data_IF_343643651426
#
_entry.id   IF_343643651426
#
_cell.length_a   1.000
_cell.length_b   1.000
_cell.length_c   1.000
_cell.angle_alpha   90.00
_cell.angle_beta   90.00
_cell.angle_gamma   90.00
#
_symmetry.space_group_name_H-M   'P 1'
#
loop_
_entity.id
_entity.type
_entity.pdbx_description
1 polymer ?
#
# COMPACT_ATOMS: atom_id res chain seq x y z
N UNK A 1 4.92 17.81 2.93
CA UNK A 1 5.82 17.33 3.83
C UNK A 1 4.73 16.46 4.62
N UNK A 2 5.24 14.76 4.80
CA UNK A 2 5.08 13.95 5.47
C UNK A 2 6.12 14.16 6.73
N UNK A 3 5.43 14.60 7.77
CA UNK A 3 5.31 14.45 9.21
C UNK A 3 5.55 13.25 9.68
N UNK A 4 6.89 12.78 9.93
CA UNK A 4 7.09 11.67 10.16
C UNK A 4 6.97 11.48 11.85
N UNK A 5 6.31 11.46 12.35
CA UNK A 5 5.72 11.52 14.04
C UNK A 5 6.58 10.25 14.39
N UNK A 6 7.29 10.31 15.31
CA UNK A 6 7.90 9.51 16.66
C UNK A 6 7.03 9.01 16.99
N UNK A 7 7.32 7.80 16.75
CA UNK A 7 6.11 6.38 18.25
C UNK A 7 6.13 5.26 17.19
N UNK A 8 6.25 4.07 18.29
CA UNK A 8 6.76 2.70 17.61
C UNK A 8 4.56 2.09 17.23
N UNK A 9 3.99 3.25 17.02
CA UNK A 9 2.32 3.18 16.73
C UNK A 9 1.98 4.22 16.60
N UNK A 10 2.18 4.14 14.82
CA UNK A 10 1.16 5.06 14.07
C UNK A 10 -0.07 4.59 14.11
N UNK A 11 -1.11 5.06 15.73
CA UNK A 11 -2.50 5.63 15.40
C UNK A 11 -3.18 6.57 14.49
N UNK A 12 -2.82 6.32 13.33
CA UNK A 12 -4.01 7.13 12.91
C UNK A 12 -5.24 7.01 12.35
N UNK A 13 -6.09 8.45 13.27
CA UNK A 13 -7.24 8.23 13.34
C UNK A 13 -7.48 8.77 11.71
N UNK A 14 -7.59 8.51 10.86
CA UNK A 14 -7.78 8.20 9.43
C UNK A 14 -9.19 7.90 9.10
N UNK A 15 -10.27 8.65 9.21
CA UNK A 15 -11.30 8.41 8.36
C UNK A 15 -10.93 7.44 7.31
N UNK A 16 -11.13 6.50 7.17
CA UNK A 16 -10.93 6.09 5.76
C UNK A 16 -12.41 5.98 5.00
N UNK A 17 -12.21 7.28 4.19
CA UNK A 17 -13.31 7.17 3.65
C UNK A 17 -13.38 6.45 2.20
N UNK A 18 -14.41 5.43 2.34
CA UNK A 18 -14.40 4.54 0.96
C UNK A 18 -15.32 5.63 0.28
N UNK A 19 -14.82 5.58 -1.26
CA UNK A 19 -15.78 6.17 -1.84
C UNK A 19 -16.61 5.01 -2.17
N UNK A 20 -17.98 5.11 -1.64
CA UNK A 20 -19.43 4.25 -1.49
C UNK A 20 -19.58 4.64 -2.94
N UNK A 21 -19.72 3.17 -3.68
CA UNK A 21 -19.83 2.71 -5.45
C UNK A 21 -19.52 3.80 -6.05
N UNK A 22 -18.10 3.74 -6.58
CA UNK A 22 -17.68 3.42 -7.93
C UNK A 22 -18.40 2.50 -7.96
N UNK A 23 -19.22 2.15 -9.35
CA UNK A 23 -19.72 0.99 -10.12
C UNK A 23 -18.53 0.40 -10.20
N UNK A 24 -18.92 -0.92 -10.36
CA UNK A 24 -17.90 -1.97 -10.69
C UNK A 24 -17.67 -1.66 -12.15
N UNK A 25 -16.72 -1.26 -12.10
CA UNK A 25 -17.20 -1.18 -14.00
C UNK A 25 -16.13 -2.70 -14.00
N UNK A 26 -16.57 -3.24 -15.17
CA UNK A 26 -15.83 -4.70 -15.86
C UNK A 26 -15.13 -4.14 -16.78
N UNK A 27 -13.63 -4.05 -16.59
CA UNK A 27 -12.54 -3.73 -17.89
C UNK A 27 -12.57 -4.95 -18.70
N UNK A 28 -12.96 -4.67 -20.20
CA UNK A 28 -12.46 -6.08 -20.81
C UNK A 28 -11.33 -5.28 -21.28
N UNK A 29 -10.44 -6.53 -20.95
CA UNK A 29 -9.09 -6.34 -21.61
C UNK A 29 -8.40 -6.49 -22.92
N UNK A 30 -8.70 -5.74 -23.98
CA UNK A 30 -8.07 -6.13 -25.51
C UNK A 30 -6.97 -6.82 -25.67
N UNK A 31 -6.55 -8.17 -25.23
CA UNK A 31 -5.58 -8.86 -25.57
C UNK A 31 -6.20 -9.97 -26.09
N UNK A 32 -5.57 -9.94 -27.50
CA UNK A 32 -5.84 -11.08 -28.52
C UNK A 32 -6.87 -11.61 -28.60
N UNK A 33 -7.46 -11.83 -29.98
CA UNK A 33 -9.09 -12.15 -30.45
C UNK A 33 -8.52 -13.47 -30.71
N UNK A 34 -9.10 -13.93 -29.32
CA UNK A 34 -9.28 -15.85 -29.08
C UNK A 34 -8.99 -16.36 -28.04
N UNK A 35 -9.09 -15.55 -26.90
CA UNK A 35 -9.60 -16.30 -25.91
C UNK A 35 -10.54 -15.20 -24.70
N UNK A 36 -11.57 -16.05 -24.23
CA UNK A 36 -12.72 -15.56 -23.51
C UNK A 36 -12.15 -14.25 -22.89
N UNK A 37 -12.82 -13.02 -22.71
CA UNK A 37 -12.71 -12.19 -22.01
C UNK A 37 -12.71 -12.35 -20.60
N UNK A 38 -11.51 -11.96 -20.01
CA UNK A 38 -11.39 -12.20 -18.58
C UNK A 38 -11.87 -11.55 -17.93
N UNK A 39 -12.89 -10.87 -17.01
CA UNK A 39 -13.49 -9.66 -16.61
C UNK A 39 -12.55 -9.58 -15.04
N UNK A 40 -11.81 -8.70 -14.70
CA UNK A 40 -10.89 -8.31 -13.41
C UNK A 40 -11.80 -7.41 -12.41
N UNK A 41 -12.27 -8.27 -11.28
CA UNK A 41 -12.99 -7.41 -10.00
C UNK A 41 -11.93 -6.64 -9.52
N UNK A 42 -11.90 -5.14 -9.45
CA UNK A 42 -11.14 -4.51 -8.40
C UNK A 42 -11.61 -3.83 -7.53
N UNK A 43 -11.04 -3.01 -6.28
CA UNK A 43 -11.92 -2.10 -5.42
C UNK A 43 -10.86 -1.16 -5.67
N UNK A 44 -11.27 0.81 -5.89
CA UNK A 44 -10.55 1.36 -5.49
C UNK A 44 -10.79 2.04 -4.27
N UNK A 45 -9.43 2.09 -3.37
CA UNK A 45 -10.11 1.96 -1.87
C UNK A 45 -8.48 3.35 -1.75
N UNK A 46 -8.81 4.37 -1.00
CA UNK A 46 -7.63 5.73 -0.37
C UNK A 46 -7.53 5.74 1.16
N UNK A 47 -5.90 5.64 1.89
CA UNK A 47 -5.81 5.89 2.70
C UNK A 47 -4.83 7.24 3.06
N UNK A 48 -5.71 7.93 3.88
CA UNK A 48 -4.74 9.66 3.53
C UNK A 48 -4.57 10.42 2.27
N UNK A 49 -5.19 9.98 1.16
CA UNK A 49 -5.63 10.87 0.21
C UNK A 49 -4.18 9.89 -0.72
N UNK A 50 -3.54 8.86 -0.60
CA UNK A 50 -2.99 8.47 -1.32
C UNK A 50 -4.17 7.08 -1.74
N UNK A 51 -4.14 7.07 -3.18
CA UNK A 51 -5.88 5.83 -3.42
C UNK A 51 -4.89 4.69 -4.62
N UNK A 52 -5.30 3.82 -4.90
CA UNK A 52 -4.86 2.63 -5.37
C UNK A 52 -6.08 1.93 -6.00
N UNK A 53 -5.80 1.26 -6.69
CA UNK A 53 -6.77 0.02 -7.47
C UNK A 53 -6.07 -1.63 -6.89
N UNK A 54 -7.29 -2.11 -5.96
CA UNK A 54 -6.62 -3.69 -5.28
C UNK A 54 -7.02 -4.39 -5.84
N UNK A 55 -6.65 -5.35 -6.03
CA UNK A 55 -6.91 -6.78 -7.37
C UNK A 55 -6.80 -7.91 -5.78
N UNK A 56 -7.97 -8.87 -5.71
CA UNK A 56 -7.85 -9.90 -4.98
C UNK A 56 -7.30 -11.06 -5.90
N UNK A 57 -5.47 -11.51 -6.33
CA UNK A 57 -5.17 -12.28 -7.20
C UNK A 57 -5.30 -13.78 -6.87
N UNK A 58 -6.46 -14.17 -5.36
CA UNK A 58 -6.78 -15.70 -5.28
C UNK A 58 -7.97 -15.96 -6.33
N UNK A 59 -8.25 -14.95 -6.77
CA UNK A 59 -9.63 -14.44 -7.43
C UNK A 59 -9.52 -14.30 -8.91
N UNK A 60 -8.15 -13.22 -9.36
CA UNK A 60 -8.32 -12.65 -10.54
C UNK A 60 -6.96 -12.54 -10.58
N UNK A 61 -6.09 -13.38 -11.03
CA UNK A 61 -4.57 -13.53 -11.18
C UNK A 61 -4.19 -12.28 -12.28
N UNK A 62 -2.71 -11.77 -11.98
CA UNK A 62 -2.76 -10.39 -13.00
C UNK A 62 -1.18 -11.08 -13.37
N UNK A 63 -1.08 -11.17 -14.65
CA UNK A 63 0.10 -11.85 -15.09
C UNK A 63 1.04 -11.04 -15.23
N UNK A 64 0.88 -9.29 -15.52
CA UNK A 64 2.49 -8.65 -15.62
C UNK A 64 1.27 -7.24 -14.78
N UNK A 65 2.02 -7.41 -13.79
CA UNK A 65 1.65 -6.16 -12.38
C UNK A 65 2.18 -4.51 -12.88
N UNK A 66 3.20 -4.65 -13.66
CA UNK A 66 3.66 -3.47 -14.09
C UNK A 66 3.06 -2.56 -15.13
N UNK A 67 2.96 -3.63 -16.48
CA UNK A 67 2.20 -2.92 -17.43
C UNK A 67 0.64 -2.68 -16.80
N UNK A 68 0.18 -3.73 -16.18
CA UNK A 68 -1.10 -3.74 -16.01
C UNK A 68 -1.46 -1.98 -14.52
N UNK A 69 -0.51 -2.07 -14.28
CA UNK A 69 -0.27 -0.33 -13.08
C UNK A 69 -0.07 0.52 -13.96
N UNK A 70 0.91 0.59 -14.90
CA UNK A 70 0.73 2.00 -15.60
C UNK A 70 -0.38 2.46 -16.56
N UNK A 71 -0.85 1.33 -16.91
CA UNK A 71 -1.95 1.12 -17.97
C UNK A 71 -3.42 1.74 -17.15
N UNK A 72 -3.71 1.51 -15.79
CA UNK A 72 -4.87 1.36 -15.07
C UNK A 72 -4.91 2.63 -14.38
N UNK A 73 -3.54 3.05 -13.88
CA UNK A 73 -2.99 4.21 -13.12
C UNK A 73 -3.53 5.52 -14.11
N UNK A 74 -3.77 5.43 -14.97
CA UNK A 74 -3.53 6.40 -16.00
C UNK A 74 -4.85 7.73 -15.45
N UNK A 75 -4.31 8.74 -15.42
CA UNK A 75 -6.27 9.68 -15.27
C UNK A 75 -7.25 9.64 -16.04
N UNK A 76 -6.39 9.75 -17.21
CA UNK A 76 -7.35 10.13 -18.50
C UNK A 76 -7.98 8.62 -19.33
N UNK A 77 -6.61 7.67 -19.34
CA UNK A 77 -7.36 6.53 -20.66
C UNK A 77 -7.54 4.75 -19.38
N UNK A 78 -7.36 5.28 -18.20
CA UNK A 78 -7.35 3.72 -17.14
C UNK A 78 -8.67 4.01 -16.20
N UNK A 79 -8.14 3.91 -15.28
CA UNK A 79 -9.26 3.53 -14.04
C UNK A 79 -8.85 5.42 -13.28
N UNK A 80 -7.50 5.53 -13.20
CA UNK A 80 -7.23 6.96 -12.36
C UNK A 80 -6.60 6.35 -11.28
N UNK A 81 -5.28 6.70 -10.68
CA UNK A 81 -4.63 6.18 -9.48
C UNK A 81 -3.04 5.82 -8.97
N UNK A 82 -3.00 6.32 -8.23
CA UNK A 82 -1.43 6.01 -7.45
C UNK A 82 -0.51 5.18 -7.89
N UNK A 83 -1.52 3.96 -8.07
CA UNK A 83 -0.78 2.72 -8.81
C UNK A 83 -2.03 1.55 -8.44
N UNK A 84 -1.37 0.24 -8.41
CA UNK A 84 -1.88 -0.90 -7.73
C UNK A 84 -1.03 -1.86 -7.04
N UNK A 85 -2.26 -2.25 -5.99
CA UNK A 85 -1.84 -3.02 -5.43
C UNK A 85 -2.70 -4.44 -5.33
N UNK A 86 -1.73 -5.94 -5.30
CA UNK A 86 -2.17 -7.22 -5.22
C UNK A 86 -2.31 -7.74 -4.02
N UNK A 87 -3.35 -8.16 -3.76
CA UNK A 87 -3.63 -9.15 -2.11
C UNK A 87 -3.60 -10.59 -2.69
N UNK A 88 -2.72 -10.94 -2.05
CA UNK A 88 -2.68 -12.73 -2.58
C UNK A 88 -2.43 -13.39 -1.10
N UNK A 89 -1.89 -14.73 -1.86
CA UNK A 89 -2.04 -15.62 -0.87
C UNK A 89 -0.11 -15.94 -0.14
N UNK A 90 -0.07 -15.85 1.07
CA UNK A 90 1.50 -16.00 1.09
C UNK A 90 1.45 -17.06 2.23
N UNK A 91 2.79 -17.71 2.45
CA UNK A 91 3.03 -19.72 3.28
C UNK A 91 3.70 -19.03 4.18
N UNK A 92 3.75 -17.54 4.67
CA UNK A 92 4.54 -17.04 6.04
C UNK A 92 3.64 -16.21 7.03
N UNK A 93 2.48 -15.79 6.37
CA UNK A 93 1.49 -15.02 7.01
C UNK A 93 0.29 -15.35 6.15
N UNK A 94 -0.80 -14.67 6.98
CA UNK A 94 -2.35 -14.40 6.54
C UNK A 94 -2.27 -14.16 4.84
N UNK A 95 -1.94 -13.01 4.72
CA UNK A 95 -1.97 -12.61 3.39
C UNK A 95 -0.90 -11.87 2.69
N UNK A 96 -0.77 -11.86 1.14
CA UNK A 96 0.26 -11.06 1.13
C UNK A 96 0.09 -9.73 0.37
N UNK A 97 1.33 -8.96 0.13
CA UNK A 97 0.86 -7.74 -0.42
C UNK A 97 1.81 -7.32 -1.47
N UNK A 98 1.62 -6.96 -2.91
CA UNK A 98 2.63 -6.60 -3.68
C UNK A 98 2.03 -4.78 -4.01
N UNK A 99 2.84 -3.75 -4.47
CA UNK A 99 2.42 -2.72 -4.30
C UNK A 99 3.37 -2.12 -6.13
N UNK A 100 2.46 -2.00 -6.87
CA UNK A 100 3.22 -1.04 -8.09
C UNK A 100 2.53 0.37 -8.20
N UNK A 101 3.38 0.95 -8.26
CA UNK A 101 3.18 2.77 -8.74
C UNK A 101 2.44 3.03 -9.90
N UNK A 102 1.96 4.18 -10.43
CA UNK A 102 1.85 4.48 -11.30
C UNK A 102 2.53 4.85 -12.81
N UNK A 103 4.05 4.75 -12.25
CA UNK A 103 5.26 4.55 -13.32
C UNK A 103 5.52 2.72 -13.55
N UNK A 104 5.00 1.87 -12.37
CA UNK A 104 5.16 0.59 -12.82
C UNK A 104 6.22 0.01 -11.83
N UNK A 105 6.89 1.24 -11.19
CA UNK A 105 8.20 0.53 -10.05
C UNK A 105 7.39 0.01 -8.78
N UNK A 106 7.97 -1.28 -8.82
CA UNK A 106 6.94 -2.06 -7.33
C UNK A 106 8.18 -0.92 -5.90
N UNK A 107 6.79 -0.81 -4.92
CA UNK A 107 7.22 -0.65 -3.33
C UNK A 107 7.34 -1.53 -2.82
N UNK A 108 8.19 -1.46 -1.93
CA UNK A 108 8.66 -2.41 -0.88
C UNK A 108 7.49 -2.86 0.37
N UNK A 109 7.11 -1.50 0.68
CA UNK A 109 5.59 -1.49 1.76
C UNK A 109 5.13 0.17 1.27
N UNK A 110 3.87 0.07 1.91
CA UNK A 110 2.83 1.34 1.74
C UNK A 110 2.01 0.88 3.33
N UNK A 111 2.37 1.68 4.59
CA UNK A 111 1.19 2.10 5.51
C UNK A 111 -0.11 2.05 5.34
N UNK A 112 -0.37 2.98 4.23
CA UNK A 112 -1.71 3.93 3.59
C UNK A 112 -2.67 2.13 3.06
N UNK A 113 -1.70 1.67 2.12
CA UNK A 113 -2.07 0.33 1.62
C UNK A 113 -2.48 -0.73 2.40
N UNK A 114 -1.98 -0.77 2.97
CA UNK A 114 -1.79 -1.74 4.66
C UNK A 114 -3.05 -1.70 4.93
N UNK A 115 -3.88 -0.34 5.63
CA UNK A 115 -4.52 -0.43 6.38
C UNK A 115 -6.26 -0.83 5.55
N UNK A 116 -5.56 -0.06 4.18
CA UNK A 116 -6.94 -0.62 3.04
C UNK A 116 -6.83 -2.31 3.12
N UNK A 117 -6.08 -2.83 3.12
CA UNK A 117 -5.71 -4.33 2.80
C UNK A 117 -6.40 -5.09 4.01
N UNK A 118 -6.45 -4.50 5.23
CA UNK A 118 -7.12 -4.65 6.36
C UNK A 118 -8.68 -4.85 6.41
N UNK A 119 -9.09 -3.67 6.26
CA UNK A 119 -10.35 -3.51 5.86
C UNK A 119 -11.04 -4.19 4.74
N UNK A 120 -10.41 -4.12 3.52
CA UNK A 120 -10.84 -5.08 1.99
C UNK A 120 -10.98 -6.45 2.92
N UNK A 121 -9.83 -7.52 3.46
CA UNK A 121 -10.17 -8.53 3.76
C UNK A 121 -10.93 -9.17 4.63
N UNK A 122 -11.39 -8.39 5.71
CA UNK A 122 -12.00 -8.48 7.06
C UNK A 122 -13.30 -8.16 6.23
N UNK A 123 -13.72 -6.92 5.52
CA UNK A 123 -15.01 -6.63 5.00
C UNK A 123 -15.81 -7.34 4.02
N UNK A 124 -14.91 -7.93 3.31
CA UNK A 124 -14.90 -9.07 1.94
C UNK A 124 -15.16 -10.73 2.67
N UNK A 125 -14.82 -10.36 4.44
CA UNK A 125 -15.26 -12.36 4.79
C UNK A 125 -14.16 -12.93 4.33
N UNK A 126 -13.11 -12.83 3.82
CA UNK A 126 -11.54 -13.40 3.27
C UNK A 126 -11.22 -13.52 4.87
N UNK A 127 -10.93 -13.42 6.15
CA UNK A 127 -10.88 -13.42 7.46
C UNK A 127 -12.15 -12.91 8.08
N UNK A 128 -11.93 -13.68 9.76
CA UNK A 128 -12.95 -13.22 10.65
C UNK A 128 -11.67 -12.78 11.94
N UNK A 129 -10.27 -12.92 11.74
CA UNK A 129 -9.33 -12.27 12.72
C UNK A 129 -9.57 -10.47 12.83
N UNK A 130 -9.52 -10.29 13.83
CA UNK A 130 -9.05 -8.74 14.13
C UNK A 130 -7.66 -8.07 14.37
N UNK A 131 -6.29 -9.61 14.52
CA UNK A 131 -5.06 -9.46 14.02
C UNK A 131 -4.93 -10.37 13.19
N UNK A 132 -3.91 -9.85 11.40
CA UNK A 132 -3.81 -10.22 10.84
C UNK A 132 -2.77 -9.91 10.66
N UNK A 133 -1.80 -11.28 9.97
CA UNK A 133 -0.21 -10.98 9.85
C UNK A 133 -0.15 -10.95 7.85
N UNK A 134 0.33 -9.64 7.31
CA UNK A 134 0.65 -9.17 5.95
C UNK A 134 2.16 -9.56 5.60
N UNK A 135 2.23 -10.32 4.60
CA UNK A 135 3.91 -10.56 4.08
C UNK A 135 3.92 -9.41 3.00
N UNK A 136 5.01 -8.64 2.85
CA UNK A 136 5.47 -7.26 2.77
C UNK A 136 6.85 -7.67 1.69
N UNK A 137 7.50 -6.55 1.05
CA UNK A 137 8.80 -6.85 0.41
C UNK A 137 9.62 -6.36 1.77
N UNK A 138 9.52 -5.54 2.40
CA UNK A 138 10.12 -5.25 3.95
C UNK A 138 9.78 -5.84 4.87
N UNK A 139 9.04 -7.13 4.85
CA UNK A 139 8.89 -8.14 6.13
C UNK A 139 7.52 -8.33 6.42
N UNK A 140 7.35 -8.98 7.36
CA UNK A 140 5.89 -9.06 7.20
C UNK A 140 5.20 -8.11 8.88
N UNK A 141 4.33 -7.40 8.57
CA UNK A 141 3.62 -6.46 9.38
C UNK A 141 2.39 -7.47 9.61
N UNK A 142 1.96 -6.98 11.12
CA UNK A 142 0.76 -6.82 11.80
C UNK A 142 -0.01 -5.66 11.53
N UNK A 143 -1.27 -6.58 11.33
CA UNK A 143 -2.24 -5.21 11.46
C UNK A 143 -3.58 -5.70 12.49
N UNK A 144 -3.81 -4.71 13.42
CA UNK A 144 -4.72 -5.18 14.36
C UNK A 144 -6.27 -4.16 13.70
N UNK A 145 -7.19 -4.59 13.76
CA UNK A 145 -8.33 -4.44 13.15
C UNK A 145 -9.30 -4.06 14.40
N UNK A 146 -9.87 -2.90 14.01
CA UNK A 146 -10.48 -2.51 15.02
C UNK A 146 -12.09 -2.30 14.35
N UNK A 147 -12.79 -3.06 15.20
CA UNK A 147 -14.50 -3.22 14.27
C UNK A 147 -15.91 -2.63 14.90
N UNK A 148 -16.19 -2.06 13.85
CA UNK A 148 -17.48 -1.55 14.46
C UNK A 148 -19.01 -2.18 13.91
N UNK A 149 -20.21 -2.38 14.33
CA UNK A 149 -20.97 -3.14 13.38
C UNK A 149 -20.62 -4.05 12.06
N UNK A 150 -19.42 -4.87 12.45
CA UNK A 150 -19.65 -6.06 11.94
C UNK A 150 -18.43 -5.52 10.55
N UNK A 151 -17.60 -4.54 10.49
CA UNK A 151 -17.45 -3.94 9.61
C UNK A 151 -15.63 -2.97 10.07
N UNK A 152 -14.70 -2.65 9.60
CA UNK A 152 -13.47 -2.16 9.98
C UNK A 152 -13.44 -0.75 9.83
N UNK A 153 -13.32 -0.12 10.64
CA UNK A 153 -13.92 1.48 11.13
C UNK A 153 -12.11 2.04 10.86
N UNK A 154 -10.95 1.42 11.43
CA UNK A 154 -10.01 1.55 11.88
C UNK A 154 -8.98 0.63 11.58
N UNK A 155 -7.55 0.36 11.53
CA UNK A 155 -6.42 -0.57 11.23
C UNK A 155 -5.66 0.27 11.86
N UNK A 156 -4.49 -0.10 12.75
CA UNK A 156 -3.30 -0.13 13.47
C UNK A 156 -2.41 -0.76 12.64
N UNK A 157 -1.53 -0.56 11.93
CA UNK A 157 -0.44 -1.10 11.59
C UNK A 157 0.92 -0.95 12.19
N UNK A 158 1.69 -1.94 12.29
CA UNK A 158 2.72 -2.61 13.27
C UNK A 158 3.95 -1.59 12.24
N UNK A 159 4.86 -0.24 12.02
CA UNK A 159 5.85 -0.18 11.19
C UNK A 159 7.06 -0.75 11.61
N UNK A 160 7.24 -1.47 12.92
CA UNK A 160 8.74 -2.24 13.35
C UNK A 160 9.33 -0.69 14.19
N UNK A 161 10.29 -0.92 14.23
CA UNK A 161 11.20 0.28 15.10
C UNK A 161 12.19 1.01 14.13
N UNK A 162 11.62 2.50 14.49
CA UNK A 162 12.33 3.50 13.03
C UNK A 162 14.16 3.29 13.29
N UNK A 163 14.75 3.13 12.45
CA UNK A 163 16.19 2.79 12.45
C UNK A 163 17.29 4.57 12.09
N UNK A 164 17.90 4.84 13.28
CA UNK A 164 19.02 5.64 12.78
C UNK A 164 20.21 5.73 12.22
N UNK A 165 20.50 4.58 11.38
CA UNK A 165 21.25 3.73 10.77
C UNK A 165 20.99 3.03 9.74
N UNK A 166 20.94 3.25 8.70
CA UNK A 166 20.96 2.53 7.45
C UNK A 166 22.07 2.75 6.21
N UNK A 167 23.11 1.66 6.22
CA UNK A 167 23.91 1.62 5.03
C UNK A 167 23.72 1.72 3.98
N UNK A 168 22.66 0.95 3.14
CA UNK A 168 21.87 0.76 2.25
C UNK A 168 20.79 1.85 1.55
N UNK A 169 20.32 2.77 2.55
CA UNK A 169 20.06 3.95 2.35
C UNK A 169 20.37 5.32 2.55
N UNK A 170 21.45 5.61 3.40
CA UNK A 170 22.09 6.55 3.61
C UNK A 170 23.93 6.35 3.09
N UNK A 171 24.26 7.00 2.26
CA UNK A 171 25.79 6.96 1.94
C UNK A 171 26.31 7.49 2.58
N UNK A 172 26.73 7.47 3.98
CA UNK A 172 28.00 7.93 4.99
C UNK A 172 28.52 6.70 5.57
N UNK A 173 29.91 6.81 5.76
CA UNK A 173 30.60 5.84 6.34
C UNK A 173 30.21 4.88 7.93
N UNK A 174 29.26 5.49 8.55
CA UNK A 174 28.16 4.88 9.74
C UNK A 174 26.76 4.79 9.33
N UNK A 175 26.53 5.02 7.82
CA UNK A 175 25.10 4.85 7.66
C UNK A 175 23.81 5.67 8.32
N UNK A 176 24.48 6.70 8.82
CA UNK A 176 23.57 7.94 9.59
C UNK A 176 23.82 9.05 8.75
N UNK A 177 22.68 9.90 9.37
CA UNK A 177 22.69 11.37 8.86
C UNK A 177 21.82 12.06 10.33
N UNK A 178 22.71 12.60 11.46
CA UNK A 178 22.25 13.18 12.42
C UNK A 178 22.01 14.16 12.79
N UNK A 179 21.56 15.34 12.75
CA UNK A 179 21.62 16.77 12.47
C UNK A 179 22.44 17.37 11.68
N UNK A 180 22.43 16.79 10.38
CA UNK A 180 23.71 17.46 9.72
C UNK A 180 22.65 18.73 8.66
N UNK A 181 23.22 19.64 8.38
CA UNK A 181 23.43 20.77 8.29
C UNK A 181 23.71 21.30 6.49
N UNK A 182 22.15 20.67 5.75
CA UNK A 182 21.90 21.00 4.25
C UNK A 182 21.85 22.54 3.81
N UNK A 183 21.98 22.93 2.90
CA UNK A 183 22.00 24.19 2.44
C UNK A 183 20.95 24.17 1.22
N UNK A 184 19.60 24.78 0.89
CA UNK A 184 18.83 24.75 0.05
C UNK A 184 18.55 25.85 -0.32
N UNK A 185 18.74 26.54 -1.68
CA UNK A 185 18.51 27.91 -1.87
C UNK A 185 18.88 29.00 -0.63
N UNK A 186 20.15 28.63 -0.57
CA UNK A 186 21.16 29.68 0.32
C UNK A 186 20.60 29.31 1.75
N UNK A 187 19.72 28.94 1.98
CA UNK A 187 19.34 28.39 3.42
C UNK A 187 19.81 27.01 3.91
N UNK A 188 20.18 27.43 5.39
CA UNK A 188 20.49 26.11 6.37
C UNK A 188 19.71 25.59 7.42
N UNK A 189 19.72 24.38 7.02
CA UNK A 189 18.58 23.27 7.57
C UNK A 189 19.75 22.20 8.22
N UNK A 190 19.23 21.79 9.40
CA UNK A 190 19.65 20.56 10.40
C UNK A 190 18.74 19.55 9.61
N UNK A 191 19.04 18.64 9.58
CA UNK A 191 18.46 17.11 9.27
C UNK A 191 18.79 16.00 10.06
N UNK A 192 17.64 14.73 10.16
CA UNK A 192 18.14 13.79 10.64
C UNK A 192 17.35 12.96 9.68
N UNK A 193 17.66 11.92 9.48
CA UNK A 193 17.58 10.91 9.02
C UNK A 193 16.69 9.67 9.77
N UNK A 194 15.42 9.08 9.05
CA UNK A 194 15.13 8.03 9.78
C UNK A 194 14.58 7.14 9.20
N UNK A 195 14.70 5.80 9.04
CA UNK A 195 14.82 4.87 8.29
C UNK A 195 13.42 3.82 8.98
N UNK A 196 12.24 3.48 8.57
CA UNK A 196 11.15 2.83 8.99
C UNK A 196 10.91 1.57 7.37
#
# INVERSE_FOLDING_TARGET
>A
ICACLVGSEMCIRDRIYICTKIRQKEIITEEVIDKMATTIKFTKMQGAGNDYIYVNTLRHPIADPVRTSIKWSSCHTGIGSDGLVLIGKSTKADFSMRIFNADGSEAMMCGNASRCIGKYVYDNKLTQKEVITLETLSGIKILKLHTENGLVEEVTVDMDLPLLANSRQINTPDGKMLAKTITVDGKEYKRTFVCM
#
